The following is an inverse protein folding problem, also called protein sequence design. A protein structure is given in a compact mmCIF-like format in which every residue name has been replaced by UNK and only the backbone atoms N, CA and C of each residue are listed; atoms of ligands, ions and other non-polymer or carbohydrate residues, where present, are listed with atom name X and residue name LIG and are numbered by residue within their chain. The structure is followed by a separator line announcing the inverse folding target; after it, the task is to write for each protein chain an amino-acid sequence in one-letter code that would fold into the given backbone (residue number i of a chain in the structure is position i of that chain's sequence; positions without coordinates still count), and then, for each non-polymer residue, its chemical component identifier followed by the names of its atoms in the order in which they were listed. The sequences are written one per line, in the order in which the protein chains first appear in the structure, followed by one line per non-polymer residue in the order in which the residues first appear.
data_IF_850431414923
#
_entry.id   IF_850431414923
#
_cell.length_a   1.000
_cell.length_b   1.000
_cell.length_c   1.000
_cell.angle_alpha   90.00
_cell.angle_beta   90.00
_cell.angle_gamma   90.00
#
_symmetry.space_group_name_H-M   'P 1'
#
loop_
_entity.id
_entity.type
_entity.pdbx_description
1 polymer ?
#
# COMPACT_ATOMS: atom_id res chain seq x y z
N UNK A 1 -16.59 -45.12 26.35
CA UNK A 1 -17.36 -44.39 26.83
C UNK A 1 -16.18 -42.51 26.41
N UNK A 2 -16.38 -41.91 25.82
CA UNK A 2 -16.11 -40.96 25.86
C UNK A 2 -16.81 -39.45 25.93
N UNK A 3 -16.22 -38.57 27.02
CA UNK A 3 -17.20 -37.78 27.07
C UNK A 3 -17.91 -37.03 25.90
N UNK A 4 -18.95 -36.80 25.33
CA UNK A 4 -19.68 -35.92 24.84
C UNK A 4 -19.84 -34.66 25.30
N UNK A 5 -18.76 -33.79 26.00
CA UNK A 5 -18.48 -32.74 26.30
C UNK A 5 -17.54 -31.84 26.10
N UNK A 6 -16.57 -33.12 25.44
CA UNK A 6 -15.19 -32.31 25.39
C UNK A 6 -14.90 -31.94 24.19
N UNK A 7 -15.82 -32.15 22.89
CA UNK A 7 -15.69 -31.41 21.50
C UNK A 7 -16.34 -30.35 21.90
N UNK A 8 -17.59 -29.32 22.61
CA UNK A 8 -17.67 -28.19 22.71
C UNK A 8 -16.53 -27.57 23.12
N UNK A 9 -15.62 -27.52 24.11
CA UNK A 9 -14.60 -27.30 24.75
C UNK A 9 -13.72 -26.47 23.35
N UNK A 10 -13.45 -27.61 22.67
CA UNK A 10 -12.35 -27.55 21.60
C UNK A 10 -12.54 -26.03 20.80
N UNK A 11 -13.99 -26.21 20.22
CA UNK A 11 -14.59 -25.58 18.88
C UNK A 11 -14.54 -23.90 19.99
N UNK A 12 -14.90 -24.13 21.19
CA UNK A 12 -14.92 -22.49 21.72
C UNK A 12 -13.67 -22.05 22.01
N UNK A 13 -12.06 -22.93 22.35
CA UNK A 13 -10.45 -22.76 22.45
C UNK A 13 -10.35 -22.29 20.81
N UNK A 14 -10.73 -23.16 19.81
CA UNK A 14 -10.95 -22.28 18.46
C UNK A 14 -10.80 -20.75 17.63
N UNK A 15 -12.14 -21.20 18.66
CA UNK A 15 -13.28 -19.55 18.01
C UNK A 15 -12.07 -18.34 18.59
N UNK A 16 -11.46 -18.63 20.09
CA UNK A 16 -10.42 -17.85 21.15
C UNK A 16 -9.17 -16.90 19.58
N UNK A 17 -8.59 -17.94 18.83
CA UNK A 17 -7.83 -17.69 18.30
C UNK A 17 -8.08 -16.78 17.28
N UNK A 18 -8.98 -16.40 16.61
CA UNK A 18 -9.77 -15.78 15.73
C UNK A 18 -9.96 -14.22 15.46
N UNK A 19 -9.65 -13.39 16.32
CA UNK A 19 -9.93 -12.29 16.76
C UNK A 19 -8.40 -11.54 17.14
N UNK A 20 -7.75 -11.87 16.14
CA UNK A 20 -6.32 -11.40 16.09
C UNK A 20 -6.77 -10.37 15.01
N UNK A 21 -7.90 -9.22 15.37
CA UNK A 21 -7.20 -8.29 13.83
C UNK A 21 -6.44 -7.32 14.14
N UNK A 22 -4.96 -7.55 13.66
CA UNK A 22 -4.18 -6.91 13.44
C UNK A 22 -4.62 -5.40 12.86
N UNK A 23 -6.04 -4.89 13.34
CA UNK A 23 -5.68 -3.41 12.72
C UNK A 23 -4.48 -2.62 13.20
N UNK A 24 -3.24 -2.54 12.51
CA UNK A 24 -2.33 -1.82 12.74
C UNK A 24 -2.89 -0.62 13.08
N UNK A 25 -2.62 0.15 13.95
CA UNK A 25 -3.20 1.69 14.31
C UNK A 25 -2.45 2.53 13.65
N UNK A 26 -3.41 2.65 12.57
CA UNK A 26 -2.79 3.59 11.24
C UNK A 26 -2.28 4.84 11.94
N UNK A 27 -0.76 4.57 11.13
CA UNK A 27 -0.49 5.51 11.55
C UNK A 27 -0.34 7.00 10.76
N UNK A 28 -0.64 7.89 11.58
CA UNK A 28 -0.85 9.16 11.15
C UNK A 28 -0.21 9.75 9.46
N UNK A 29 1.00 9.28 9.46
CA UNK A 29 1.77 9.33 8.20
C UNK A 29 2.30 8.16 7.70
N UNK A 30 2.65 8.61 6.22
CA UNK A 30 2.74 7.47 5.19
C UNK A 30 4.31 7.73 4.65
N UNK A 31 5.01 7.28 4.05
CA UNK A 31 5.41 6.86 2.54
C UNK A 31 4.90 6.64 1.33
N UNK A 32 5.04 7.64 1.12
CA UNK A 32 4.12 7.75 -0.80
C UNK A 32 4.81 7.71 -1.74
N UNK A 33 4.83 6.41 -2.65
CA UNK A 33 5.44 6.62 -3.88
C UNK A 33 4.30 6.36 -5.20
N UNK A 34 5.05 6.52 -6.65
CA UNK A 34 3.95 6.18 -7.57
C UNK A 34 4.97 5.16 -8.60
N UNK A 35 3.68 4.35 -8.90
CA UNK A 35 4.57 3.33 -10.30
C UNK A 35 3.71 3.35 -11.03
N UNK A 36 4.34 3.84 -12.38
CA UNK A 36 3.29 3.88 -13.59
C UNK A 36 3.86 2.51 -14.24
N UNK A 37 4.00 1.52 -14.74
CA UNK A 37 4.81 0.94 -15.16
C UNK A 37 5.87 -0.38 -14.37
N UNK A 38 6.24 -1.63 -15.01
CA UNK A 38 6.65 -2.85 -14.83
C UNK A 38 8.07 -2.11 -14.60
N UNK A 39 8.36 -1.29 -15.77
CA UNK A 39 10.03 -0.85 -15.84
C UNK A 39 10.68 -0.16 -14.48
N UNK A 40 10.19 0.31 -13.59
CA UNK A 40 10.53 1.07 -12.48
C UNK A 40 10.02 0.02 -11.40
N UNK A 41 9.40 -0.97 -11.16
CA UNK A 41 9.06 -1.77 -9.94
C UNK A 41 10.50 -2.32 -9.34
N UNK A 42 11.71 -2.26 -9.94
CA UNK A 42 13.02 -2.89 -9.10
C UNK A 42 12.91 -1.36 -8.43
N UNK A 43 13.01 -0.31 -8.41
CA UNK A 43 13.25 1.06 -8.31
C UNK A 43 12.29 1.37 -7.12
N UNK A 44 10.93 0.96 -6.73
CA UNK A 44 10.58 1.12 -5.62
C UNK A 44 10.14 -0.05 -4.69
N UNK A 45 11.00 -1.42 -5.24
CA UNK A 45 11.73 -2.50 -4.20
C UNK A 45 12.55 -1.91 -3.59
N UNK A 46 13.43 -1.27 -4.44
CA UNK A 46 14.86 -0.65 -3.76
C UNK A 46 14.73 0.13 -2.91
N UNK A 47 13.62 1.49 -3.35
CA UNK A 47 13.48 2.68 -2.01
C UNK A 47 12.65 1.86 -1.28
N UNK A 48 11.84 0.95 -1.07
CA UNK A 48 11.14 0.76 -0.07
C UNK A 48 11.91 -0.25 1.44
N UNK A 49 12.99 -0.86 0.61
CA UNK A 49 13.69 -1.75 1.07
C UNK A 49 14.58 -0.50 2.33
N UNK A 50 15.73 0.55 1.11
CA UNK A 50 16.50 1.19 1.39
C UNK A 50 15.68 2.38 2.92
N UNK A 51 14.02 2.61 3.11
CA UNK A 51 13.23 3.39 3.85
C UNK A 51 13.52 1.90 5.19
N UNK A 52 12.93 0.96 4.88
CA UNK A 52 12.93 0.30 6.09
C UNK A 52 14.32 -0.30 6.77
N UNK A 53 15.58 0.42 6.24
CA UNK A 53 16.58 -0.10 6.69
C UNK A 53 17.61 0.98 7.47
N UNK A 54 16.88 2.23 7.15
CA UNK A 54 17.23 4.05 7.63
C UNK A 54 16.27 4.07 8.49
N UNK A 55 14.75 3.75 8.46
CA UNK A 55 13.77 4.76 8.78
C UNK A 55 13.12 4.07 10.01
N UNK A 56 12.19 4.85 11.15
CA UNK A 56 11.53 4.77 11.67
C UNK A 56 10.54 3.29 11.27
N UNK A 57 10.41 2.59 12.47
CA UNK A 57 9.02 1.41 11.73
C UNK A 57 7.63 2.05 11.82
N UNK A 58 7.27 3.21 12.07
CA UNK A 58 6.15 3.53 12.26
C UNK A 58 5.19 4.47 11.25
N UNK A 59 5.99 4.57 10.15
CA UNK A 59 5.03 5.06 9.13
C UNK A 59 4.36 3.78 7.88
N UNK A 60 3.13 3.92 7.35
CA UNK A 60 2.67 3.44 6.25
C UNK A 60 3.37 3.21 5.18
N UNK A 61 3.67 2.12 4.29
CA UNK A 61 4.59 2.62 3.11
C UNK A 61 3.44 2.41 2.14
N UNK A 62 2.86 3.35 1.30
CA UNK A 62 2.02 3.00 0.13
C UNK A 62 2.32 3.42 -1.37
N UNK A 63 2.41 2.40 -2.02
CA UNK A 63 2.63 2.51 -3.89
C UNK A 63 1.29 2.86 -4.88
N UNK A 64 1.09 3.82 -5.10
CA UNK A 64 0.00 4.36 -6.24
C UNK A 64 0.39 3.59 -7.61
N UNK A 65 -0.68 2.73 -7.83
CA UNK A 65 -0.39 2.04 -9.14
C UNK A 65 -1.37 2.55 -10.31
N UNK A 66 -0.70 2.78 -11.33
CA UNK A 66 -1.52 2.85 -12.88
C UNK A 66 -2.25 1.23 -13.25
N UNK A 67 -2.81 1.39 -13.87
CA UNK A 67 -3.44 0.23 -14.87
C UNK A 67 -1.66 -0.30 -15.65
N UNK A 68 -0.67 0.41 -16.36
CA UNK A 68 0.11 0.23 -16.41
C UNK A 68 1.17 -1.23 -15.99
N UNK A 69 0.68 -1.10 -14.56
CA UNK A 69 1.59 -2.18 -13.57
C UNK A 69 0.81 -3.94 -13.32
N UNK A 70 1.76 -4.68 -14.00
CA UNK A 70 0.91 -5.78 -14.17
C UNK A 70 0.31 -6.50 -12.74
N UNK A 71 -0.38 -7.57 -11.85
CA UNK A 71 -0.94 -7.45 -11.03
C UNK A 71 0.56 -9.00 -10.70
N UNK A 72 0.93 -9.51 -11.46
CA UNK A 72 2.42 -9.98 -10.71
C UNK A 72 3.37 -9.09 -10.27
N UNK A 73 3.71 -7.45 -10.83
CA UNK A 73 4.23 -6.53 -9.92
C UNK A 73 3.22 -6.07 -8.73
N UNK A 74 2.28 -5.80 -8.84
CA UNK A 74 0.89 -6.02 -7.29
C UNK A 74 1.50 -6.80 -6.22
N UNK A 75 1.33 -8.13 -6.90
CA UNK A 75 1.77 -9.18 -5.83
C UNK A 75 3.46 -8.98 -5.23
N UNK A 76 4.08 -8.95 -5.85
CA UNK A 76 5.43 -8.44 -5.70
C UNK A 76 5.63 -7.37 -4.65
N UNK A 77 4.86 -6.56 -4.59
CA UNK A 77 4.71 -5.17 -3.72
C UNK A 77 4.46 -5.26 -2.17
N UNK A 78 2.98 -6.05 -2.50
CA UNK A 78 2.34 -6.11 -1.47
C UNK A 78 3.18 -7.79 -0.33
N UNK A 79 3.90 -8.48 -1.27
CA UNK A 79 5.23 -9.05 -0.31
C UNK A 79 5.98 -8.55 0.40
N UNK A 80 6.52 -7.31 -0.63
CA UNK A 80 7.59 -6.41 0.06
C UNK A 80 6.88 -5.64 0.94
N UNK A 81 5.94 -5.79 1.67
CA UNK A 81 5.13 -4.47 2.80
C UNK A 81 4.44 -3.13 2.35
N UNK A 82 4.26 -3.31 0.77
CA UNK A 82 3.36 -1.73 0.27
C UNK A 82 2.36 -2.61 0.41
N UNK A 83 1.38 -1.36 0.56
CA UNK A 83 -0.15 -1.24 0.47
C UNK A 83 -0.16 -0.41 -0.44
N UNK A 84 -0.93 -1.01 -1.82
CA UNK A 84 -1.29 -1.00 -2.80
C UNK A 84 -2.35 -0.63 -3.26
N UNK A 85 -2.27 0.64 -3.84
CA UNK A 85 -3.77 1.75 -4.25
C UNK A 85 -3.50 1.83 -5.72
N UNK A 86 -4.47 1.55 -6.33
CA UNK A 86 -5.08 1.63 -7.81
C UNK A 86 -4.94 2.82 -8.34
N UNK A 87 -4.86 3.61 -9.20
CA UNK A 87 -4.81 4.91 -9.78
C UNK A 87 -5.26 5.17 -10.63
N UNK A 88 -5.88 5.72 -11.23
CA UNK A 88 -6.03 6.28 -13.29
C UNK A 88 -4.90 7.64 -13.18
N UNK A 89 -4.80 7.33 -14.97
CA UNK A 89 -3.95 8.21 -14.92
C UNK A 89 -4.58 9.40 -15.45
N UNK A 90 -3.74 10.80 -15.05
CA UNK A 90 -5.00 12.08 -15.20
C UNK A 90 -3.41 12.56 -16.58
N UNK A 91 -4.70 12.45 -18.42
CA UNK A 91 -4.11 13.58 -19.27
C UNK A 91 -4.01 14.75 -18.31
N UNK A 92 -3.05 15.55 -19.62
CA UNK A 92 -2.51 16.86 -19.02
C UNK A 92 -3.98 17.33 -19.25
N UNK A 93 -4.39 18.51 -18.31
CA UNK A 93 -5.33 19.04 -18.51
C UNK A 93 -5.30 21.00 -18.96
N UNK A 94 -3.66 20.97 -19.05
CA UNK A 94 -3.20 22.20 -19.40
C UNK A 94 -3.40 21.98 -21.11
N UNK A 95 -3.83 22.98 -21.61
CA UNK A 95 -3.67 23.15 -23.32
C UNK A 95 -2.56 23.98 -24.05
N UNK A 96 -1.41 24.57 -22.83
CA UNK A 96 -0.67 25.39 -23.01
C UNK A 96 0.69 24.40 -23.34
N UNK A 97 0.82 23.52 -22.05
CA UNK A 97 1.70 23.01 -21.86
C UNK A 97 1.64 21.41 -22.45
N UNK A 98 3.07 21.33 -22.94
CA UNK A 98 3.75 20.16 -23.38
C UNK A 98 2.85 18.13 -22.66
N UNK A 99 2.29 17.56 -23.66
CA UNK A 99 1.16 16.29 -23.38
C UNK A 99 2.38 15.15 -22.39
N UNK A 100 3.58 15.92 -22.58
CA UNK A 100 4.27 14.76 -21.68
C UNK A 100 3.77 15.03 -20.11
N UNK A 101 3.91 15.91 -19.49
CA UNK A 101 3.07 16.35 -18.40
C UNK A 101 2.58 15.60 -17.90
N UNK A 102 1.40 14.94 -18.25
CA UNK A 102 0.74 14.08 -17.51
C UNK A 102 1.26 13.35 -16.63
N UNK A 103 2.47 12.99 -16.49
CA UNK A 103 2.89 12.15 -15.40
C UNK A 103 2.76 13.40 -13.57
N UNK A 104 3.16 14.32 -14.02
CA UNK A 104 3.56 15.57 -13.18
C UNK A 104 2.22 15.91 -12.51
N UNK A 105 1.10 16.20 -13.34
CA UNK A 105 -0.53 16.06 -13.02
C UNK A 105 -1.63 14.94 -11.86
N UNK A 106 -0.74 14.06 -12.60
CA UNK A 106 -1.06 12.10 -12.10
C UNK A 106 -0.20 12.52 -10.51
N UNK A 107 0.89 12.74 -10.32
CA UNK A 107 1.47 12.80 -9.16
C UNK A 107 1.18 13.80 -7.90
N UNK A 108 0.19 14.75 -8.46
CA UNK A 108 -0.74 15.31 -7.91
C UNK A 108 -1.92 14.61 -6.92
N UNK A 109 -2.01 13.28 -7.53
CA UNK A 109 -3.14 12.81 -7.00
C UNK A 109 -2.75 12.18 -5.56
N UNK A 110 -1.61 11.76 -5.22
CA UNK A 110 -1.02 12.04 -3.68
C UNK A 110 -2.00 12.73 -2.84
N UNK A 111 -2.01 13.95 -2.74
CA UNK A 111 -2.67 15.25 -2.49
C UNK A 111 -4.20 14.44 -1.72
N UNK A 112 -5.00 13.48 -2.65
CA UNK A 112 -6.60 12.78 -2.57
C UNK A 112 -6.77 12.43 -1.08
N UNK A 113 -4.85 11.55 -0.50
CA UNK A 113 -4.89 10.56 0.45
C UNK A 113 -5.42 11.14 1.93
N UNK A 114 -6.43 11.28 2.14
CA UNK A 114 -7.01 12.40 2.70
C UNK A 114 -6.98 11.27 4.46
N UNK A 115 -6.55 10.27 4.39
CA UNK A 115 -6.65 9.26 5.56
C UNK A 115 -5.11 9.50 6.71
N UNK A 116 -4.06 10.44 5.87
CA UNK A 116 -2.87 10.28 6.28
C UNK A 116 -2.51 12.04 6.33
N UNK A 117 -2.19 12.66 7.69
CA UNK A 117 -1.57 13.82 7.71
C UNK A 117 -0.24 14.28 7.05
N UNK A 118 -0.86 15.38 6.11
CA UNK A 118 0.18 16.31 4.89
C UNK A 118 1.13 16.42 5.92
N UNK A 119 2.10 15.83 5.50
CA UNK A 119 3.95 16.33 5.30
C UNK A 119 3.89 17.75 5.17
N UNK A 120 5.08 18.45 5.53
CA UNK A 120 5.72 19.06 5.19
C UNK A 120 6.69 18.76 3.44
N UNK A 121 6.35 19.24 2.39
CA UNK A 121 6.94 19.20 1.30
C UNK A 121 8.11 19.96 1.35
#
# INVERSE_FOLDING_TARGET
MVKLGSFWVIIILLSIQFKGSFGSESTKEAYVTLLYGDEFLLGVRVLGKSIRDTGSSNKDMVVLVSDGVSDYSKLLLKADGWRVENITLLANPNQVHPKRFWGVYTKLKIFNMTDYKKGKC
#
